data_IF_098262497352
#
_entry.id   IF_098262497352
#
_cell.length_a   1.000
_cell.length_b   1.000
_cell.length_c   1.000
_cell.angle_alpha   90.00
_cell.angle_beta   90.00
_cell.angle_gamma   90.00
#
_symmetry.space_group_name_H-M   'P 1'
#
loop_
_entity.id
_entity.type
_entity.pdbx_description
1 polymer ?
#
# COMPACT_ATOMS: atom_id res chain seq x y z
N UNK A 1 -12.71 9.66 16.61
CA UNK A 1 -12.09 8.71 15.22
C UNK A 1 -12.32 10.30 13.61
N UNK A 2 -11.27 10.71 13.36
CA UNK A 2 -10.93 11.59 12.44
C UNK A 2 -12.11 11.17 11.57
N UNK A 3 -12.74 12.76 11.04
CA UNK A 3 -13.82 12.73 10.42
C UNK A 3 -13.54 12.36 8.69
N UNK A 4 -12.20 12.83 9.02
CA UNK A 4 -11.64 12.45 7.38
C UNK A 4 -11.27 10.91 7.37
N UNK A 5 -10.67 10.13 7.88
CA UNK A 5 -10.32 8.64 7.67
C UNK A 5 -11.99 8.20 7.29
N UNK A 6 -13.00 8.32 7.84
CA UNK A 6 -14.81 7.60 7.86
C UNK A 6 -14.84 8.21 6.05
N UNK A 7 -14.52 9.18 5.53
CA UNK A 7 -14.97 9.52 4.36
C UNK A 7 -13.99 8.17 3.50
N UNK A 8 -12.29 7.76 4.03
CA UNK A 8 -11.89 6.72 3.06
C UNK A 8 -12.43 5.28 3.85
N UNK A 9 -12.81 5.13 4.76
CA UNK A 9 -13.46 4.02 5.02
C UNK A 9 -14.66 3.85 4.54
N UNK A 10 -15.86 4.57 4.22
CA UNK A 10 -16.78 4.41 3.98
C UNK A 10 -16.79 4.13 2.37
N UNK A 11 -15.86 4.99 1.76
CA UNK A 11 -15.63 4.86 0.27
C UNK A 11 -15.43 3.69 0.06
N UNK A 12 -14.28 3.23 0.55
CA UNK A 12 -13.85 1.69 0.22
C UNK A 12 -14.53 0.34 0.86
N UNK A 13 -15.61 0.79 1.78
CA UNK A 13 -16.46 0.01 1.80
C UNK A 13 -17.52 0.13 1.41
N UNK A 14 -18.07 0.81 0.87
CA UNK A 14 -19.31 1.41 0.09
C UNK A 14 -20.19 1.60 1.21
N UNK A 15 -20.19 2.50 2.28
CA UNK A 15 -20.65 2.64 3.41
C UNK A 15 -20.94 1.67 4.62
N UNK A 16 -20.36 0.39 4.99
CA UNK A 16 -20.15 -0.66 5.17
C UNK A 16 -19.37 -0.08 6.80
N UNK A 17 -19.03 0.77 6.73
CA UNK A 17 -18.04 1.29 7.74
C UNK A 17 -18.46 1.28 8.92
N UNK A 18 -18.57 0.53 10.18
CA UNK A 18 -19.33 0.76 11.49
C UNK A 18 -19.16 2.05 12.05
N UNK A 19 -17.77 2.34 12.14
CA UNK A 19 -17.26 3.75 12.70
C UNK A 19 -16.28 3.27 13.92
N UNK A 20 -15.43 2.16 13.95
CA UNK A 20 -14.44 1.68 14.90
C UNK A 20 -13.27 1.99 14.67
N UNK A 21 -12.86 0.65 13.35
CA UNK A 21 -11.87 0.24 12.90
C UNK A 21 -12.24 -0.60 11.45
N UNK A 22 -10.83 -0.23 10.50
CA UNK A 22 -10.90 -0.86 9.02
C UNK A 22 -10.46 -2.12 9.62
N UNK A 23 -12.16 -2.70 9.16
CA UNK A 23 -12.19 -4.17 8.58
C UNK A 23 -11.77 -4.18 7.34
N UNK A 24 -10.64 -5.15 7.03
CA UNK A 24 -10.00 -5.09 5.69
C UNK A 24 -10.74 -5.95 4.56
N UNK A 25 -11.23 -6.81 5.46
CA UNK A 25 -12.34 -7.71 4.78
C UNK A 25 -13.66 -7.15 4.12
N UNK A 26 -14.28 -6.27 4.69
CA UNK A 26 -15.51 -5.50 4.38
C UNK A 26 -14.89 -4.64 3.49
N UNK A 27 -13.59 -4.33 2.49
CA UNK A 27 -13.86 -3.50 1.23
C UNK A 27 -14.23 -4.10 -0.09
N UNK A 28 -15.04 -3.42 -0.39
CA UNK A 28 -15.96 -3.79 -1.62
C UNK A 28 -15.25 -3.49 -3.06
N UNK A 29 -15.67 -4.05 -3.55
CA UNK A 29 -14.84 -3.94 -5.13
C UNK A 29 -15.23 -2.56 -6.04
N UNK A 30 -16.49 -2.11 -5.58
CA UNK A 30 -16.91 -1.34 -6.60
C UNK A 30 -16.62 0.23 -5.66
N UNK A 31 -16.76 0.08 -4.18
CA UNK A 31 -16.04 0.67 -3.33
C UNK A 31 -14.29 1.58 -3.52
N UNK A 32 -13.52 0.55 -3.88
CA UNK A 32 -12.02 0.30 -4.19
C UNK A 32 -11.78 1.46 -5.45
N UNK A 33 -12.47 0.66 -6.45
CA UNK A 33 -12.74 1.35 -8.01
C UNK A 33 -13.14 2.71 -8.08
N UNK A 34 -14.34 3.17 -7.21
CA UNK A 34 -14.61 4.13 -6.76
C UNK A 34 -13.33 5.21 -6.50
N UNK A 35 -12.60 4.65 -5.28
CA UNK A 35 -11.70 5.26 -5.09
C UNK A 35 -10.29 5.55 -5.61
N UNK A 36 -9.85 5.14 -6.48
CA UNK A 36 -8.99 4.47 -7.45
C UNK A 36 -9.28 5.92 -8.49
N UNK A 37 -10.66 5.64 -9.28
CA UNK A 37 -11.15 6.85 -9.67
C UNK A 37 -10.39 8.14 -9.26
N UNK A 38 -11.33 8.75 -7.89
CA UNK A 38 -11.26 9.74 -7.11
C UNK A 38 -9.64 10.22 -6.79
N UNK A 39 -8.97 9.19 -7.02
CA UNK A 39 -7.43 9.42 -6.86
C UNK A 39 -6.55 9.64 -8.22
N UNK A 40 -7.14 9.62 -9.45
CA UNK A 40 -6.97 9.87 -10.97
C UNK A 40 -7.18 11.89 -11.00
N UNK A 41 -8.05 12.52 -10.15
CA UNK A 41 -8.42 13.66 -10.43
C UNK A 41 -7.56 14.70 -9.63
N UNK A 42 -6.96 15.69 -10.12
CA UNK A 42 -6.49 17.03 -9.87
C UNK A 42 -6.41 17.30 -8.83
N UNK A 43 -8.20 17.69 -7.94
CA UNK A 43 -8.02 18.39 -6.60
C UNK A 43 -8.15 16.87 -5.61
N UNK A 44 -7.28 16.82 -5.40
CA UNK A 44 -6.99 15.60 -3.95
C UNK A 44 -7.02 15.77 -2.63
N UNK A 45 -7.00 17.19 -2.48
CA UNK A 45 -7.28 17.79 -1.38
C UNK A 45 -7.52 16.54 0.02
N UNK A 46 -9.14 16.50 -0.20
CA UNK A 46 -9.52 15.69 1.21
C UNK A 46 -9.27 14.14 0.63
N UNK A 47 -8.83 13.95 -0.04
CA UNK A 47 -7.86 11.91 -0.28
C UNK A 47 -6.53 12.04 0.75
N UNK A 48 -5.81 13.42 0.43
CA UNK A 48 -4.90 13.40 0.71
C UNK A 48 -4.70 13.45 2.37
N UNK A 49 -5.61 14.34 2.76
CA UNK A 49 -5.49 14.76 4.48
C UNK A 49 -6.22 13.12 4.92
N UNK A 50 -7.12 12.49 3.80
CA UNK A 50 -7.36 10.89 4.01
C UNK A 50 -6.08 9.91 4.61
N UNK A 51 -5.47 10.17 3.53
CA UNK A 51 -4.05 9.49 3.42
C UNK A 51 -3.09 9.37 4.40
N UNK A 52 -3.25 11.00 4.80
CA UNK A 52 -2.40 11.25 6.01
C UNK A 52 -2.88 10.52 7.11
N UNK A 53 -3.92 10.41 7.67
CA UNK A 53 -4.38 9.75 8.72
C UNK A 53 -4.42 8.50 9.02
N UNK A 54 -4.54 7.24 8.18
CA UNK A 54 -4.27 5.96 8.21
C UNK A 54 -3.04 5.74 8.75
N UNK A 55 -3.50 4.85 9.72
CA UNK A 55 -2.47 3.86 10.58
C UNK A 55 -1.85 3.44 10.17
N UNK A 56 -0.27 2.93 9.80
CA UNK A 56 0.38 2.09 9.78
C UNK A 56 0.21 0.15 9.47
N UNK A 57 -0.59 0.06 10.50
CA UNK A 57 -1.66 -0.91 10.64
C UNK A 57 -2.23 -1.09 9.47
N UNK A 58 -3.82 0.14 9.17
CA UNK A 58 -4.09 0.22 8.44
C UNK A 58 -3.65 -0.26 6.95
N UNK A 59 -2.63 0.82 6.73
CA UNK A 59 -2.20 0.66 5.61
C UNK A 59 -1.15 -0.57 5.00
N UNK A 60 -0.66 -1.21 5.78
CA UNK A 60 -0.04 -2.90 5.71
C UNK A 60 -1.55 -3.56 5.13
N UNK A 61 -2.62 -3.56 5.85
CA UNK A 61 -3.68 -4.38 5.38
C UNK A 61 -4.39 -4.06 4.84
N UNK A 62 -4.67 -2.74 4.27
CA UNK A 62 -4.53 -2.11 3.03
C UNK A 62 -4.29 -3.30 1.77
N UNK A 63 -2.51 -3.41 1.71
CA UNK A 63 -1.88 -3.20 1.28
C UNK A 63 -1.83 -4.93 0.51
N UNK A 64 -2.01 -5.80 1.48
CA UNK A 64 -2.28 -7.19 1.25
C UNK A 64 -3.50 -7.65 1.35
N UNK A 65 -4.54 -7.03 0.54
CA UNK A 65 -5.99 -6.92 0.47
C UNK A 65 -6.18 -7.47 -0.61
N UNK A 66 -7.24 -8.34 -1.31
CA UNK A 66 -7.30 -8.85 -3.02
C UNK A 66 -7.99 -7.45 -3.73
N UNK A 67 -8.48 -6.60 -2.92
CA UNK A 67 -9.17 -5.39 -3.84
C UNK A 67 -8.42 -4.01 -3.44
N UNK A 68 -8.22 -3.87 -1.85
CA UNK A 68 -7.82 -2.52 -1.72
C UNK A 68 -6.17 -2.36 -1.84
N UNK A 69 -5.64 -3.36 -2.63
CA UNK A 69 -3.55 -3.26 -2.80
C UNK A 69 -4.20 -2.41 -4.02
N UNK A 70 -5.08 -2.61 -4.72
CA UNK A 70 -5.03 -1.65 -5.96
C UNK A 70 -5.35 -0.01 -5.49
N UNK A 71 -6.15 0.38 -4.79
CA UNK A 71 -6.32 1.56 -4.11
C UNK A 71 -4.86 2.13 -3.42
N UNK A 72 -3.90 1.56 -2.94
CA UNK A 72 -2.74 2.06 -2.70
C UNK A 72 -1.36 1.80 -4.30
N UNK A 73 -1.61 1.37 -5.21
CA UNK A 73 -1.32 1.08 -6.06
C UNK A 73 -1.67 2.41 -6.90
N UNK A 74 -2.97 2.61 -7.23
CA UNK A 74 -3.21 4.07 -7.46
C UNK A 74 -2.75 5.22 -6.74
N UNK A 75 -2.70 5.47 -5.68
CA UNK A 75 -2.18 6.18 -4.96
C UNK A 75 -0.46 6.65 -5.12
N UNK A 76 0.58 5.43 -5.54
CA UNK A 76 1.94 5.43 -5.30
C UNK A 76 1.45 5.89 -6.95
N UNK A 77 0.70 5.98 -7.99
CA UNK A 77 0.95 5.81 -9.46
C UNK A 77 0.15 7.55 -9.39
N UNK A 78 -0.51 8.15 -8.86
CA UNK A 78 -1.08 9.11 -8.93
C UNK A 78 -0.16 10.28 -8.76
N UNK A 79 -0.32 11.43 -10.22
CA UNK A 79 0.63 12.26 -10.20
C UNK A 79 0.28 13.35 -9.24
N UNK A 80 -1.04 13.95 -8.61
CA UNK A 80 -1.72 14.56 -7.66
C UNK A 80 -1.40 14.09 -6.41
N UNK A 81 -1.30 13.04 -6.07
CA UNK A 81 -0.96 12.90 -4.64
C UNK A 81 0.69 13.50 -4.26
N UNK A 82 1.04 14.13 -3.33
CA UNK A 82 1.99 14.61 -3.06
C UNK A 82 3.11 13.29 -2.17
N UNK A 83 4.77 13.88 -2.70
CA UNK A 83 5.13 12.91 -2.44
C UNK A 83 5.70 12.49 -1.21
N UNK A 84 5.29 13.55 0.02
CA UNK A 84 5.58 13.34 1.40
C UNK A 84 4.56 12.31 2.13
N UNK A 85 2.90 12.61 1.26
CA UNK A 85 2.15 11.53 1.53
C UNK A 85 2.11 10.29 1.34
N UNK A 86 3.04 9.48 -0.32
CA UNK A 86 3.41 8.61 -0.53
C UNK A 86 4.31 8.22 0.54
N UNK A 87 5.80 9.05 0.56
CA UNK A 87 7.05 8.42 2.27
C UNK A 87 6.19 7.83 3.25
N UNK A 88 4.93 8.86 3.42
CA UNK A 88 4.08 8.25 5.04
C UNK A 88 4.01 7.11 4.98
N UNK A 89 3.28 6.95 3.68
CA UNK A 89 2.86 5.55 3.33
C UNK A 89 3.93 4.34 3.29
N UNK A 90 4.49 4.63 2.41
CA UNK A 90 5.55 3.91 2.38
C UNK A 90 6.12 3.30 3.66
N UNK A 91 6.57 4.56 4.71
CA UNK A 91 6.97 4.31 5.98
C UNK A 91 6.20 3.13 6.79
N UNK A 92 5.38 2.93 6.55
CA UNK A 92 4.64 1.81 7.11
C UNK A 92 5.16 0.34 6.91
N UNK A 93 5.46 0.09 6.17
CA UNK A 93 6.75 -0.97 5.64
C UNK A 93 8.04 -1.01 6.16
N UNK A 94 8.95 -0.26 6.44
CA UNK A 94 9.98 -0.22 6.70
C UNK A 94 10.73 -0.93 8.01
N UNK A 95 9.34 -1.38 8.75
CA UNK A 95 9.91 -2.60 9.70
C UNK A 95 9.59 -3.68 9.34
N UNK A 96 9.74 -4.03 8.10
CA UNK A 96 9.23 -5.38 7.49
C UNK A 96 8.43 -5.45 6.07
N UNK A 97 9.58 -4.98 5.11
CA UNK A 97 9.26 -5.10 4.04
C UNK A 97 9.36 -6.82 3.44
N UNK A 98 9.53 -7.42 3.94
CA UNK A 98 9.86 -9.04 3.67
C UNK A 98 8.48 -9.65 3.56
N UNK A 99 7.46 -9.11 4.93
CA UNK A 99 5.96 -9.89 4.98
C UNK A 99 5.37 -8.88 3.70
N UNK A 100 5.65 -7.93 3.39
CA UNK A 100 5.03 -7.16 1.94
C UNK A 100 5.33 -7.87 0.52
N UNK A 101 6.34 -8.49 1.19
CA UNK A 101 6.99 -8.78 -0.85
C UNK A 101 6.55 -10.25 -0.70
N UNK A 102 6.51 -11.49 0.55
CA UNK A 102 5.94 -12.32 0.25
C UNK A 102 4.61 -12.51 0.03
N UNK A 103 3.85 -11.56 0.32
CA UNK A 103 1.92 -11.55 0.36
C UNK A 103 1.84 -11.42 -1.79
N UNK A 104 0.79 -12.32 -1.39
CA UNK A 104 0.15 -12.38 -2.85
C UNK A 104 -0.46 -10.91 -3.64
N UNK A 105 -0.89 -9.98 -2.66
CA UNK A 105 -1.13 -8.71 -3.34
C UNK A 105 0.03 -8.11 -3.15
N UNK A 106 0.75 -7.85 -1.82
CA UNK A 106 1.25 -7.10 -1.33
C UNK A 106 2.59 -6.80 -2.17
N UNK A 107 3.05 -8.28 -2.60
CA UNK A 107 4.12 -7.88 -3.91
C UNK A 107 3.99 -7.06 -4.86
N UNK A 108 2.82 -6.72 -5.55
CA UNK A 108 2.18 -6.23 -6.48
C UNK A 108 2.43 -4.07 -6.10
N UNK A 109 1.87 -4.66 -4.93
CA UNK A 109 2.01 -2.56 -4.11
C UNK A 109 3.81 -2.54 -3.81
N UNK A 110 4.23 -3.55 -3.84
CA UNK A 110 6.07 -3.24 -3.17
C UNK A 110 6.86 -2.85 -4.93
N UNK A 111 6.04 -3.67 -5.64
CA UNK A 111 6.62 -3.49 -7.53
C UNK A 111 6.27 -1.88 -7.76
N UNK A 112 5.08 -1.52 -7.44
CA UNK A 112 4.60 -0.25 -7.80
C UNK A 112 5.03 0.76 -6.94
N UNK A 113 5.83 0.50 -5.46
CA UNK A 113 6.35 1.72 -4.88
C UNK A 113 7.74 1.56 -5.33
N UNK A 114 8.34 0.54 -5.90
CA UNK A 114 9.40 0.57 -6.61
C UNK A 114 9.49 1.34 -7.59
N UNK A 115 8.10 1.84 -8.81
CA UNK A 115 8.76 2.70 -9.41
C UNK A 115 7.86 3.46 -9.18
N UNK A 116 7.41 3.92 -8.04
CA UNK A 116 7.28 5.03 -7.48
C UNK A 116 8.36 6.30 -7.81
N UNK A 117 8.15 7.95 -7.54
CA UNK A 117 8.75 8.99 -8.32
C UNK A 117 9.99 9.21 -6.72
N UNK A 118 9.48 8.62 -5.60
CA UNK A 118 10.03 8.54 -4.37
C UNK A 118 10.90 7.50 -3.91
N UNK A 119 11.54 6.77 -4.61
CA UNK A 119 12.24 5.63 -4.78
C UNK A 119 12.86 5.86 -5.71
N UNK A 120 13.93 7.04 -5.88
CA UNK A 120 15.44 7.16 -6.61
C UNK A 120 16.50 6.09 -6.29
N UNK A 121 16.96 5.93 -7.13
CA UNK A 121 18.35 4.53 -7.30
C UNK A 121 19.20 4.74 -6.32
N UNK A 122 19.54 5.62 -5.22
CA UNK A 122 20.30 5.46 -3.96
C UNK A 122 18.90 4.89 -3.40
N UNK A 123 17.94 5.37 -2.81
CA UNK A 123 17.19 4.38 -1.92
C UNK A 123 16.98 2.94 -2.46
N UNK A 124 16.60 3.20 -3.76
CA UNK A 124 16.69 1.62 -4.48
C UNK A 124 17.52 0.54 -3.80
N UNK A 125 19.17 1.12 -3.53
CA UNK A 125 20.18 0.58 -3.53
C UNK A 125 20.48 0.03 -2.19
N UNK A 126 19.68 1.38 -0.90
CA UNK A 126 19.85 1.37 0.43
C UNK A 126 18.57 -0.21 0.93
N UNK A 127 17.52 0.19 0.04
CA UNK A 127 16.75 -1.01 0.10
C UNK A 127 17.35 -2.68 -0.26
N UNK A 128 17.64 -2.86 -1.32
CA UNK A 128 18.57 -4.26 -1.75
C UNK A 128 19.21 -4.60 -0.55
N UNK A 129 20.37 -3.83 0.04
CA UNK A 129 20.97 -4.25 0.91
C UNK A 129 20.12 -4.74 2.04
N UNK A 130 19.07 -4.52 2.55
CA UNK A 130 18.07 -5.07 3.70
C UNK A 130 17.53 -5.91 3.02
N UNK A 131 17.20 -6.03 1.97
CA UNK A 131 16.68 -7.26 1.46
C UNK A 131 17.56 -8.77 0.98
N UNK A 132 18.55 -8.36 0.71
CA UNK A 132 19.47 -9.67 0.31
C UNK A 132 19.87 -10.65 1.79
N UNK A 133 19.78 -10.28 2.94
CA UNK A 133 19.88 -11.09 3.95
C UNK A 133 18.44 -12.19 4.07
N UNK A 134 17.19 -11.71 3.54
CA UNK A 134 15.84 -11.99 3.65
C UNK A 134 15.75 -12.88 2.58
N UNK A 135 16.06 -12.94 1.14
CA UNK A 135 16.31 -13.81 -0.20
C UNK A 135 17.46 -15.21 0.57
N UNK A 136 18.78 -14.68 1.19
CA UNK A 136 19.08 -15.62 1.53
C UNK A 136 18.08 -16.39 2.76
N UNK A 137 17.65 -16.63 3.69
CA UNK A 137 16.65 -16.98 4.42
C UNK A 137 15.47 -17.49 3.83
N UNK A 138 14.98 -16.95 2.73
CA UNK A 138 13.98 -17.94 2.19
C UNK A 138 14.63 -19.04 1.47
N UNK A 139 16.00 -18.37 0.02
CA UNK A 139 16.60 -19.74 -0.83
C UNK A 139 17.12 -20.84 0.24
N UNK A 140 17.29 -20.49 1.76
CA UNK A 140 18.06 -21.70 2.35
C UNK A 140 16.37 -22.30 2.96
N UNK A 141 15.09 -22.05 3.29
CA UNK A 141 14.14 -23.07 3.30
C UNK A 141 13.51 -23.75 2.51
N UNK A 142 14.00 -23.58 1.31
CA UNK A 142 13.37 -23.62 -0.19
C UNK A 142 14.20 -24.53 -1.23
N UNK A 143 14.75 -25.90 -0.39
CA UNK A 143 15.67 -26.82 -1.71
C UNK A 143 14.83 -27.25 -2.85
N UNK A 144 13.65 -26.78 -3.44
CA UNK A 144 12.80 -27.31 -4.29
C UNK A 144 11.65 -26.30 -5.33
N UNK A 145 12.65 -24.55 -4.93
CA UNK A 145 11.82 -24.44 -5.69
C UNK A 145 13.07 -23.04 -6.44
N UNK A 146 14.26 -23.22 -7.00
CA UNK A 146 14.58 -22.56 -8.17
C UNK A 146 14.45 -22.89 -9.28
N UNK A 147 13.50 -22.28 -9.98
CA UNK A 147 13.44 -21.85 -11.16
C UNK A 147 12.85 -21.07 -11.64
N UNK A 148 13.40 -20.09 -12.42
CA UNK A 148 12.82 -18.65 -12.63
C UNK A 148 12.91 -17.24 -11.54
N UNK A 149 14.66 -17.35 -11.60
CA UNK A 149 14.74 -15.99 -12.35
C UNK A 149 15.98 -15.77 -12.98
#
# INVERSE_FOLDING_TARGET
VDKKLNFFYNVITLNGYNGETLNVGACNLHGCLLMEVLLSFKKTKTLTACLEALSPGDIVQLAKNNRASHVLQAVFKSPTIDENVKEKLISAFESDWGSLISDVYGSHVFETIWDCSVFNVKRRQDLMKKLVPIHVSLANLDSTVVTVL
#
